data_IF_772033583637
#
_entry.id   IF_772033583637
#
_cell.length_a   1.000
_cell.length_b   1.000
_cell.length_c   1.000
_cell.angle_alpha   90.00
_cell.angle_beta   90.00
_cell.angle_gamma   90.00
#
_symmetry.space_group_name_H-M   'P 1'
#
loop_
_entity.id
_entity.type
_entity.pdbx_description
1 polymer ?
#
# COMPACT_ATOMS: atom_id res chain seq x y z
N UNK A 1 -3.39 4.11 -24.71
CA UNK A 1 -2.52 3.09 -23.73
C UNK A 1 -1.66 2.65 -24.65
N UNK A 2 -0.53 2.59 -24.38
CA UNK A 2 0.57 1.15 -25.03
C UNK A 2 0.27 0.03 -24.78
N UNK A 3 1.03 -1.06 -25.83
CA UNK A 3 0.72 -2.49 -25.43
C UNK A 3 1.77 -2.81 -24.35
N UNK A 4 1.05 -3.95 -23.26
CA UNK A 4 1.69 -3.93 -22.18
C UNK A 4 3.02 -5.37 -22.79
N UNK A 5 4.40 -4.92 -21.93
CA UNK A 5 4.94 -6.26 -22.06
C UNK A 5 4.90 -7.48 -22.07
N UNK A 6 5.47 -8.55 -22.97
CA UNK A 6 5.54 -9.73 -22.65
C UNK A 6 6.00 -9.87 -21.34
N UNK A 7 5.89 -11.51 -20.87
CA UNK A 7 6.06 -12.20 -19.59
C UNK A 7 7.68 -12.14 -19.65
N UNK A 8 8.46 -11.68 -18.29
CA UNK A 8 9.74 -12.19 -18.19
C UNK A 8 10.11 -13.64 -17.87
N UNK A 9 10.94 -14.16 -18.60
CA UNK A 9 11.84 -15.39 -18.44
C UNK A 9 11.66 -15.68 -17.25
N UNK A 10 11.19 -16.41 -16.25
CA UNK A 10 11.44 -16.93 -15.14
C UNK A 10 12.67 -17.71 -14.42
N UNK A 11 13.39 -17.91 -15.71
CA UNK A 11 14.53 -18.45 -15.23
C UNK A 11 15.68 -17.37 -14.78
N UNK A 12 15.58 -15.66 -15.24
CA UNK A 12 15.99 -14.93 -15.13
C UNK A 12 15.18 -14.15 -13.57
N UNK A 13 14.05 -13.98 -13.58
CA UNK A 13 13.30 -14.15 -12.04
C UNK A 13 14.29 -14.99 -11.03
N UNK A 14 14.17 -16.40 -11.50
CA UNK A 14 14.94 -16.94 -10.14
C UNK A 14 15.94 -17.12 -10.18
N UNK A 15 17.19 -16.58 -10.80
CA UNK A 15 18.47 -16.08 -10.84
C UNK A 15 18.73 -14.79 -9.84
N UNK A 16 17.78 -13.92 -10.11
CA UNK A 16 17.76 -12.78 -9.21
C UNK A 16 16.88 -12.64 -7.56
N UNK A 17 16.35 -14.00 -7.39
CA UNK A 17 15.53 -14.16 -5.94
C UNK A 17 16.73 -14.79 -5.27
N UNK A 18 17.36 -14.25 -4.85
CA UNK A 18 18.38 -15.07 -4.20
C UNK A 18 18.10 -14.86 -2.69
N UNK A 19 18.44 -16.25 -2.08
CA UNK A 19 18.55 -15.85 -0.58
C UNK A 19 18.83 -14.98 0.17
N UNK A 20 19.86 -14.54 -0.32
CA UNK A 20 19.71 -13.14 0.58
C UNK A 20 19.23 -12.18 0.58
N UNK A 21 18.24 -11.69 -0.47
CA UNK A 21 16.81 -10.94 -0.68
C UNK A 21 15.47 -11.46 -0.04
N UNK A 22 15.53 -12.73 0.54
CA UNK A 22 14.34 -13.52 0.87
C UNK A 22 14.49 -12.10 2.50
N UNK A 23 13.37 -12.31 2.39
CA UNK A 23 12.65 -11.87 3.99
C UNK A 23 12.12 -12.86 4.69
N UNK A 24 11.47 -13.37 4.42
CA UNK A 24 10.59 -14.78 4.75
C UNK A 24 9.87 -15.74 4.14
N UNK A 25 9.48 -17.03 4.96
CA UNK A 25 8.31 -17.70 4.24
C UNK A 25 7.02 -17.11 4.43
N UNK A 26 6.08 -17.17 4.00
CA UNK A 26 4.68 -16.53 4.69
C UNK A 26 4.31 -17.53 5.47
N UNK A 27 2.87 -17.47 6.63
CA UNK A 27 2.33 -17.53 7.32
C UNK A 27 1.34 -18.72 6.89
N UNK A 28 1.09 -18.56 5.78
CA UNK A 28 0.51 -19.13 4.85
C UNK A 28 0.52 -19.88 3.02
N UNK A 29 0.37 -20.95 2.62
CA UNK A 29 0.64 -21.27 1.29
C UNK A 29 2.11 -21.31 0.78
N UNK A 30 2.85 -21.10 2.04
CA UNK A 30 4.55 -21.41 1.71
C UNK A 30 4.86 -20.49 0.99
N UNK A 31 4.51 -19.23 0.26
CA UNK A 31 4.82 -18.21 -0.47
C UNK A 31 6.28 -17.73 0.55
N UNK A 32 7.05 -17.18 -0.53
CA UNK A 32 8.33 -16.43 -0.42
C UNK A 32 8.24 -14.51 -0.17
N UNK A 33 8.78 -14.29 0.45
CA UNK A 33 8.77 -12.71 1.04
C UNK A 33 10.23 -12.43 0.03
N UNK A 34 10.04 -11.12 -0.67
CA UNK A 34 11.83 -10.85 -0.94
C UNK A 34 12.07 -9.41 -1.09
N UNK A 35 13.07 -8.32 -0.37
CA UNK A 35 12.95 -7.65 -0.76
C UNK A 35 13.95 -7.20 -1.31
N UNK A 36 13.86 -6.43 -2.84
CA UNK A 36 14.57 -5.85 -3.73
C UNK A 36 14.99 -4.41 -4.28
N UNK A 37 15.63 -4.12 -4.80
CA UNK A 37 15.76 -2.84 -5.36
C UNK A 37 15.90 -3.17 -7.41
N UNK A 38 15.94 -1.82 -7.61
CA UNK A 38 15.86 -2.14 -9.72
C UNK A 38 17.15 -2.56 -9.63
N UNK A 39 18.11 -1.82 -8.87
CA UNK A 39 19.45 -2.30 -9.32
C UNK A 39 20.03 -3.53 -9.07
N UNK A 40 19.35 -4.43 -8.10
CA UNK A 40 19.46 -5.87 -7.55
C UNK A 40 18.96 -6.59 -8.45
N UNK A 41 17.63 -6.22 -9.03
CA UNK A 41 17.16 -6.97 -10.09
C UNK A 41 16.36 -6.58 -10.69
N UNK A 42 16.97 -6.34 -11.66
CA UNK A 42 16.46 -5.20 -13.15
C UNK A 42 15.23 -6.23 -13.51
N UNK A 43 15.01 -7.45 -13.77
CA UNK A 43 14.57 -8.56 -14.21
C UNK A 43 13.45 -8.68 -13.14
N UNK A 44 13.38 -8.77 -12.30
CA UNK A 44 12.02 -8.64 -11.32
C UNK A 44 11.31 -7.56 -11.84
N UNK A 45 12.33 -6.56 -11.45
CA UNK A 45 11.65 -4.92 -10.91
C UNK A 45 10.70 -5.11 -12.73
N UNK A 46 11.23 -5.34 -14.27
CA UNK A 46 10.27 -5.41 -14.89
C UNK A 46 9.12 -6.40 -15.04
N UNK A 47 8.96 -7.43 -14.59
CA UNK A 47 8.27 -8.25 -14.56
C UNK A 47 6.80 -7.35 -13.32
N UNK A 48 7.50 -6.71 -12.18
CA UNK A 48 6.41 -5.89 -11.08
C UNK A 48 5.84 -4.95 -11.85
N UNK A 49 6.50 -4.56 -12.82
CA UNK A 49 6.16 -3.15 -13.71
C UNK A 49 5.14 -3.53 -14.72
N UNK A 50 5.38 -4.70 -15.18
CA UNK A 50 4.49 -5.56 -16.28
C UNK A 50 3.15 -6.02 -15.43
N UNK A 51 2.95 -6.30 -14.38
CA UNK A 51 1.82 -6.95 -12.97
C UNK A 51 1.16 -5.71 -12.89
N UNK A 52 1.79 -4.80 -11.78
CA UNK A 52 1.51 -3.39 -12.02
C UNK A 52 0.35 -3.06 -12.87
N UNK A 53 0.83 -2.69 -13.88
CA UNK A 53 0.28 -2.06 -15.18
C UNK A 53 -0.94 -3.19 -15.56
N UNK A 54 -1.13 -4.30 -15.54
CA UNK A 54 -1.95 -5.36 -15.72
C UNK A 54 -2.97 -5.08 -15.15
N UNK A 55 -3.09 -5.08 -13.53
CA UNK A 55 -3.46 -4.96 -12.77
C UNK A 55 -4.79 -3.60 -12.21
N UNK A 56 -3.38 -2.54 -12.11
CA UNK A 56 -4.29 -1.39 -11.95
C UNK A 56 -5.13 -0.77 -13.65
N UNK A 57 -4.47 -1.30 -15.06
CA UNK A 57 -5.94 -1.23 -15.96
C UNK A 57 -6.93 -1.97 -15.42
N UNK A 58 -6.91 -3.16 -15.41
CA UNK A 58 -8.00 -3.85 -15.28
C UNK A 58 -8.91 -3.32 -14.04
N UNK A 59 -8.38 -2.64 -13.05
CA UNK A 59 -9.07 -1.75 -12.13
C UNK A 59 -9.41 -0.33 -12.69
N UNK A 60 -9.11 0.17 -13.79
CA UNK A 60 -9.34 1.60 -14.33
C UNK A 60 -8.58 2.83 -13.83
N UNK A 61 -7.58 2.19 -13.61
CA UNK A 61 -5.99 3.54 -13.48
C UNK A 61 -5.06 2.67 -14.44
N UNK A 62 -4.10 2.99 -13.64
CA UNK A 62 -2.06 2.38 -14.45
C UNK A 62 -1.88 3.67 -15.38
N UNK A 63 -0.70 3.48 -15.55
CA UNK A 63 0.16 4.91 -15.97
C UNK A 63 -0.38 4.59 -17.86
N UNK A 64 -0.81 4.09 -18.33
CA UNK A 64 -1.23 3.77 -19.79
C UNK A 64 0.46 3.14 -20.44
N UNK A 65 1.31 2.96 -20.37
CA UNK A 65 2.79 2.53 -20.36
C UNK A 65 2.70 1.18 -20.84
N UNK A 66 3.63 0.56 -21.32
CA UNK A 66 4.25 -0.46 -21.48
C UNK A 66 5.04 -1.18 -19.96
N UNK A 67 4.93 -0.37 -18.98
CA UNK A 67 5.18 -1.07 -17.58
C UNK A 67 4.68 -0.01 -16.75
N UNK A 68 4.30 -0.06 -15.30
CA UNK A 68 4.06 0.87 -14.16
C UNK A 68 5.54 0.64 -13.23
N UNK A 69 6.40 1.62 -13.55
CA UNK A 69 7.63 1.77 -13.10
C UNK A 69 7.28 4.02 -13.56
N UNK A 70 8.47 4.28 -12.29
CA UNK A 70 8.39 5.53 -12.61
C UNK A 70 10.05 5.86 -12.09
N UNK A 71 10.16 6.84 -11.69
CA UNK A 71 11.51 7.67 -11.10
C UNK A 71 11.74 6.79 -9.98
N UNK A 72 10.94 7.09 -8.85
CA UNK A 72 11.32 6.17 -7.66
C UNK A 72 11.48 4.66 -7.50
N UNK A 73 11.30 3.62 -9.07
CA UNK A 73 11.65 2.76 -8.67
C UNK A 73 12.99 2.62 -9.53
N UNK A 74 13.26 3.59 -10.46
CA UNK A 74 14.90 3.36 -11.24
C UNK A 74 15.87 4.02 -10.78
N UNK A 75 15.70 5.38 -10.49
CA UNK A 75 16.71 6.34 -9.80
C UNK A 75 17.82 6.02 -8.96
N UNK A 76 18.78 6.24 -8.65
CA UNK A 76 19.96 5.73 -7.73
C UNK A 76 19.57 5.21 -6.33
N UNK A 77 18.42 5.73 -5.77
CA UNK A 77 18.28 5.51 -4.57
C UNK A 77 16.82 5.45 -4.67
N UNK A 78 16.75 4.54 -5.21
CA UNK A 78 14.95 3.66 -5.65
C UNK A 78 14.33 3.05 -4.59
N UNK A 79 12.98 3.25 -4.27
CA UNK A 79 12.21 2.40 -3.25
C UNK A 79 12.79 0.95 -3.50
N UNK A 80 12.33 0.32 -2.26
CA UNK A 80 12.37 -0.86 -2.07
C UNK A 80 11.03 -1.47 -2.66
N UNK A 81 11.12 -2.42 -3.27
CA UNK A 81 9.87 -3.92 -3.89
C UNK A 81 9.77 -4.66 -2.48
N UNK A 82 8.77 -4.95 -1.80
CA UNK A 82 8.27 -5.71 -1.17
C UNK A 82 7.62 -6.84 -2.00
N UNK A 83 8.03 -7.79 -2.37
CA UNK A 83 7.27 -8.80 -3.26
C UNK A 83 6.88 -10.29 -2.33
N UNK A 84 5.52 -10.87 -2.74
CA UNK A 84 5.11 -12.12 -2.58
C UNK A 84 5.52 -12.75 -3.82
N UNK A 85 6.26 -14.10 -4.12
CA UNK A 85 6.58 -14.78 -4.85
C UNK A 85 6.40 -16.69 -4.76
N UNK A 86 5.48 -17.06 -5.18
CA UNK A 86 4.85 -18.65 -5.50
C UNK A 86 6.46 -19.35 -5.82
N UNK A 87 6.94 -20.04 -5.05
CA UNK A 87 8.15 -20.92 -5.55
C UNK A 87 7.68 -22.00 -6.18
N UNK A 88 6.30 -22.51 -5.97
CA UNK A 88 5.72 -23.87 -6.67
C UNK A 88 5.75 -23.37 -8.53
N UNK A 89 4.64 -22.24 -8.73
CA UNK A 89 4.03 -21.51 -9.84
C UNK A 89 5.27 -20.87 -10.60
N UNK A 90 5.97 -20.70 -9.94
CA UNK A 90 7.54 -19.37 -10.28
C UNK A 90 6.99 -18.52 -10.91
N UNK A 91 6.04 -17.44 -10.22
CA UNK A 91 5.82 -16.12 -10.24
C UNK A 91 5.47 -15.25 -9.14
N UNK A 92 5.14 -14.09 -9.62
CA UNK A 92 4.76 -12.90 -8.57
C UNK A 92 3.42 -13.11 -8.19
N UNK A 93 2.93 -13.06 -6.89
CA UNK A 93 1.38 -13.04 -6.35
C UNK A 93 1.01 -11.67 -6.38
N UNK A 94 1.62 -10.76 -5.55
CA UNK A 94 1.61 -9.04 -5.52
C UNK A 94 2.92 -8.75 -4.56
N UNK A 95 2.79 -7.12 -4.49
CA UNK A 95 3.81 -6.69 -4.35
C UNK A 95 2.92 -5.21 -3.48
N UNK A 96 4.15 -4.71 -2.36
CA UNK A 96 4.60 -2.62 -2.07
C UNK A 96 5.66 -2.45 -2.91
N UNK A 97 5.59 -1.38 -2.99
CA UNK A 97 7.05 -0.42 -3.00
C UNK A 97 7.13 0.50 -1.56
N UNK A 98 7.83 0.37 -1.36
CA UNK A 98 8.28 1.20 0.17
C UNK A 98 9.33 2.04 0.46
N UNK A 99 9.29 3.16 0.79
CA UNK A 99 10.82 3.85 1.43
C UNK A 99 10.19 4.42 2.86
N UNK A 100 11.68 3.88 3.89
CA UNK A 100 12.13 4.48 5.53
C UNK A 100 11.82 5.71 5.01
N UNK A 101 11.44 7.09 6.17
CA UNK A 101 11.15 8.20 6.09
C UNK A 101 12.68 8.96 6.05
N UNK A 102 13.40 7.66 6.74
CA UNK A 102 14.48 8.32 7.33
C UNK A 102 15.52 8.41 6.15
N UNK A 103 15.17 7.82 4.78
CA UNK A 103 16.03 7.92 3.25
C UNK A 103 15.39 8.82 2.49
N UNK A 104 14.07 9.20 3.03
CA UNK A 104 13.53 10.54 2.03
C UNK A 104 14.82 11.77 1.95
N UNK A 105 14.84 12.02 0.95
CA UNK A 105 15.37 13.34 0.57
C UNK A 105 14.43 14.29 0.16
N UNK A 106 14.86 15.62 0.62
CA UNK A 106 14.13 16.73 0.59
C UNK A 106 14.63 17.77 -0.50
N UNK A 107 13.48 18.43 -1.16
CA UNK A 107 13.44 19.63 -2.14
C UNK A 107 13.79 20.62 -1.51
N UNK A 108 14.65 21.84 -2.22
CA UNK A 108 14.86 23.27 -1.60
C UNK A 108 13.72 24.04 -0.51
N UNK A 109 12.78 23.68 -0.82
CA UNK A 109 11.38 24.08 -0.33
C UNK A 109 11.33 23.10 1.49
N UNK A 110 12.21 22.16 1.46
CA UNK A 110 12.83 21.62 2.86
C UNK A 110 10.58 20.17 2.47
N UNK A 111 10.44 20.08 1.65
CA UNK A 111 9.00 19.15 1.33
C UNK A 111 10.49 17.76 0.76
N UNK A 112 9.31 16.42 1.15
CA UNK A 112 10.02 15.17 1.17
C UNK A 112 10.04 14.96 -0.33
N UNK A 113 11.01 14.38 -0.78
CA UNK A 113 10.59 13.83 -2.78
C UNK A 113 10.12 12.79 -2.60
N UNK A 114 9.17 12.93 -2.01
CA UNK A 114 8.38 10.93 -2.21
C UNK A 114 7.28 10.91 -3.40
N UNK A 115 6.70 9.70 -3.29
CA UNK A 115 5.98 9.57 -4.64
C UNK A 115 4.59 10.19 -4.23
N UNK A 116 4.06 10.47 -3.19
CA UNK A 116 2.74 11.00 -2.95
C UNK A 116 2.99 13.07 -2.89
N UNK A 117 4.25 13.49 -2.94
CA UNK A 117 4.55 14.86 -2.95
C UNK A 117 4.09 15.77 -4.01
N UNK A 118 3.81 15.39 -4.90
CA UNK A 118 3.27 15.71 -5.71
C UNK A 118 1.50 16.05 -5.66
N UNK A 119 1.03 14.97 -4.66
CA UNK A 119 -0.09 15.28 -3.97
C UNK A 119 -0.69 15.89 -2.67
N UNK A 120 0.12 15.59 -2.46
CA UNK A 120 -0.02 16.16 -0.60
C UNK A 120 1.35 16.81 -0.29
N UNK A 121 0.83 17.94 0.82
CA UNK A 121 1.79 18.72 1.78
C UNK A 121 1.96 17.85 2.93
N UNK A 122 3.45 18.08 3.72
CA UNK A 122 3.67 17.65 4.48
C UNK A 122 3.69 19.16 6.00
N UNK A 123 2.96 19.07 6.93
CA UNK A 123 3.18 20.14 7.40
C UNK A 123 4.76 19.63 8.59
N UNK A 124 4.86 20.68 8.78
CA UNK A 124 6.03 20.68 9.64
C UNK A 124 6.73 20.09 10.81
N UNK A 125 5.68 19.85 11.46
CA UNK A 125 4.77 19.21 12.38
C UNK A 125 4.83 17.64 12.19
N UNK A 126 4.68 17.15 10.89
CA UNK A 126 4.95 15.67 10.55
C UNK A 126 6.37 15.65 10.43
N UNK A 127 6.62 16.79 9.72
CA UNK A 127 8.60 16.05 9.02
C UNK A 127 9.47 16.01 10.30
N UNK A 128 9.38 16.97 11.79
CA UNK A 128 9.94 17.01 12.94
C UNK A 128 9.55 16.00 13.83
N UNK A 129 8.13 15.29 13.90
CA UNK A 129 7.95 14.45 14.88
C UNK A 129 8.09 12.99 14.23
N UNK A 130 7.47 12.98 12.75
CA UNK A 130 7.23 11.71 12.65
C UNK A 130 7.81 11.05 11.24
N UNK A 131 7.92 11.96 10.64
CA UNK A 131 8.42 11.84 9.26
C UNK A 131 9.72 10.09 9.36
N UNK A 132 10.66 10.27 10.09
CA UNK A 132 11.90 9.93 10.13
C UNK A 132 11.86 8.24 10.54
N UNK A 133 10.75 7.97 11.58
CA UNK A 133 9.86 6.95 12.22
C UNK A 133 8.69 6.27 10.97
N UNK A 134 8.43 6.70 9.96
CA UNK A 134 7.43 6.12 9.28
C UNK A 134 8.53 5.50 8.05
N UNK A 135 7.77 4.74 7.50
CA UNK A 135 7.34 4.13 5.80
C UNK A 135 6.49 4.05 5.35
N UNK A 136 6.90 5.20 3.76
CA UNK A 136 5.96 5.70 3.22
C UNK A 136 5.68 4.11 1.80
N UNK A 137 4.37 3.85 1.88
CA UNK A 137 4.22 2.43 1.29
C UNK A 137 3.16 2.73 -0.15
N UNK A 138 3.63 2.15 -0.73
CA UNK A 138 2.77 2.48 -2.67
C UNK A 138 2.23 1.50 -3.25
N UNK A 139 1.75 1.73 -4.71
CA UNK A 139 1.94 0.83 -5.55
C UNK A 139 1.63 -0.86 -5.14
N UNK A 140 0.75 -0.95 -3.81
CA UNK A 140 -0.01 -2.57 -3.90
C UNK A 140 -0.48 -2.97 -4.64
N UNK A 141 -0.48 -4.12 -5.17
CA UNK A 141 -0.97 -4.61 -6.01
C UNK A 141 -0.82 -6.38 -5.72
N UNK A 142 -2.12 -7.09 -6.19
CA UNK A 142 -1.99 -8.78 -6.67
C UNK A 142 -2.33 -8.83 -7.33
N UNK A 143 -1.81 -9.67 -8.35
CA UNK A 143 -1.86 -10.23 -9.83
C UNK A 143 -2.89 -10.48 -9.98
N UNK A 144 -3.09 -10.05 -11.16
CA UNK A 144 -4.86 -9.67 -11.79
C UNK A 144 -5.24 -11.61 -11.41
N UNK A 145 -4.82 -12.66 -11.82
CA UNK A 145 -5.00 -13.82 -12.25
C UNK A 145 -5.72 -14.51 -10.40
N UNK A 146 -4.88 -13.92 -9.48
CA UNK A 146 -4.71 -14.40 -8.08
C UNK A 146 -5.97 -13.61 -7.29
N UNK A 147 -6.82 -12.07 -8.21
CA UNK A 147 -8.14 -11.48 -7.68
C UNK A 147 -9.28 -12.54 -7.48
N UNK A 148 -9.38 -13.09 -8.31
CA UNK A 148 -10.69 -13.65 -8.76
C UNK A 148 -11.17 -14.97 -7.52
N UNK A 149 -12.01 -14.66 -7.10
CA UNK A 149 -12.85 -16.31 -6.58
C UNK A 149 -12.41 -17.59 -6.99
N UNK A 150 -12.62 -17.21 -8.24
CA UNK A 150 -11.81 -19.06 -9.45
C UNK A 150 -10.20 -19.08 -8.83
N UNK A 151 -9.40 -18.60 -8.64
CA UNK A 151 -8.10 -18.44 -7.99
C UNK A 151 -8.22 -19.24 -7.12
N UNK A 152 -8.99 -20.52 -6.52
CA UNK A 152 -8.89 -21.57 -5.65
C UNK A 152 -8.03 -20.95 -4.51
N UNK A 153 -7.64 -21.86 -3.31
CA UNK A 153 -7.19 -21.28 -2.06
C UNK A 153 -6.20 -20.31 -2.16
N UNK A 154 -5.19 -19.91 -3.01
CA UNK A 154 -3.89 -19.55 -3.15
C UNK A 154 -4.29 -17.76 -3.26
N UNK A 155 -5.30 -17.28 -4.48
CA UNK A 155 -6.01 -16.18 -4.01
C UNK A 155 -6.26 -15.46 -2.74
N UNK A 156 -7.09 -16.26 -2.14
CA UNK A 156 -7.75 -15.91 -0.87
C UNK A 156 -6.45 -15.61 0.22
N UNK A 157 -5.84 -15.99 0.39
CA UNK A 157 -4.01 -16.00 0.73
C UNK A 157 -2.88 -14.21 0.26
N UNK A 158 -2.93 -14.09 -0.61
CA UNK A 158 -2.13 -12.69 -1.49
C UNK A 158 -2.44 -12.04 -0.35
N UNK A 159 -3.71 -11.15 -0.28
CA UNK A 159 -3.85 -10.15 0.37
C UNK A 159 -2.66 -9.96 2.00
N UNK A 160 -3.12 -11.01 2.59
CA UNK A 160 -2.45 -11.97 4.01
C UNK A 160 -0.89 -12.14 3.95
N UNK A 161 -0.63 -12.30 2.60
CA UNK A 161 0.94 -12.93 2.52
C UNK A 161 1.63 -11.69 2.49
N UNK A 162 1.02 -10.53 1.70
CA UNK A 162 1.62 -9.21 1.71
C UNK A 162 1.37 -8.81 2.95
N UNK A 163 0.21 -9.14 4.02
CA UNK A 163 0.52 -8.55 5.67
C UNK A 163 1.82 -8.87 6.62
N UNK A 164 2.28 -10.52 6.13
CA UNK A 164 3.04 -10.94 6.54
C UNK A 164 4.91 -10.54 6.65
N UNK A 165 4.48 -10.07 5.10
CA UNK A 165 5.93 -9.06 4.91
C UNK A 165 6.12 -7.42 5.39
N UNK A 166 4.59 -6.57 5.41
CA UNK A 166 4.38 -5.26 6.18
C UNK A 166 4.84 -5.47 7.65
N UNK A 167 4.51 -6.53 7.58
CA UNK A 167 4.48 -6.84 9.73
C UNK A 167 5.69 -6.95 9.74
N UNK A 168 6.91 -8.09 9.19
CA UNK A 168 8.56 -8.21 8.75
C UNK A 168 9.01 -6.86 9.22
N UNK A 169 8.60 -5.82 8.13
CA UNK A 169 8.84 -4.78 8.06
C UNK A 169 9.27 -3.86 9.42
N UNK A 170 8.12 -4.32 10.18
CA UNK A 170 8.44 -3.02 11.61
C UNK A 170 8.72 -4.20 12.51
N UNK A 171 9.17 -5.09 12.22
CA UNK A 171 10.65 -5.81 13.11
C UNK A 171 11.84 -5.47 12.65
N UNK A 172 12.34 -5.36 11.31
CA UNK A 172 13.46 -5.16 10.65
C UNK A 172 14.02 -3.63 10.79
N UNK A 173 13.15 -2.59 10.62
CA UNK A 173 13.50 -1.65 10.05
C UNK A 173 13.50 -0.81 11.63
N UNK A 174 14.65 -0.30 11.98
CA UNK A 174 15.02 0.24 13.10
C UNK A 174 14.04 1.51 13.19
N UNK A 175 13.54 1.34 14.44
CA UNK A 175 12.77 2.84 14.85
C UNK A 175 11.09 2.97 14.29
N UNK A 176 11.36 1.83 13.23
CA UNK A 176 9.46 2.17 12.27
C UNK A 176 8.09 2.12 13.52
N UNK A 177 7.78 3.04 13.55
CA UNK A 177 6.29 3.15 14.72
C UNK A 177 5.43 3.79 13.30
N UNK A 178 5.24 4.29 12.33
CA UNK A 178 4.17 4.50 11.36
C UNK A 178 4.33 3.95 9.92
N UNK A 179 3.33 3.90 9.62
CA UNK A 179 2.72 3.56 7.82
C UNK A 179 2.00 4.41 7.20
N UNK A 180 2.72 5.27 6.40
CA UNK A 180 1.71 6.41 5.71
C UNK A 180 1.86 5.70 3.98
N UNK A 181 0.69 5.88 3.67
CA UNK A 181 0.28 5.58 1.89
C UNK A 181 -0.98 5.95 1.69
N UNK A 182 -1.79 5.84 0.83
CA UNK A 182 -3.07 6.01 0.19
C UNK A 182 -4.17 4.93 -0.14
N UNK A 183 -5.00 4.98 -0.25
CA UNK A 183 -6.40 4.59 -0.66
C UNK A 183 -6.43 4.77 -1.90
N UNK A 184 -6.74 3.61 -2.81
CA UNK A 184 -6.98 3.92 -3.82
C UNK A 184 -8.50 3.93 -4.65
N UNK A 185 -9.45 5.06 -5.07
CA UNK A 185 -10.80 4.33 -5.03
C UNK A 185 -10.66 5.34 -7.29
N UNK A 186 -11.34 3.81 -8.12
CA UNK A 186 -11.25 4.42 -9.14
C UNK A 186 -12.41 5.23 -9.64
N UNK A 187 -12.49 5.37 -11.03
CA UNK A 187 -13.69 6.61 -11.70
C UNK A 187 -14.73 6.17 -12.10
N UNK A 188 -14.68 4.50 -11.73
CA UNK A 188 -15.60 3.50 -12.22
C UNK A 188 -16.44 3.35 -11.61
N UNK A 189 -15.97 3.57 -9.96
CA UNK A 189 -16.77 3.21 -8.75
C UNK A 189 -17.74 4.21 -8.81
N UNK A 190 -18.94 3.87 -8.38
CA UNK A 190 -20.59 4.55 -8.12
C UNK A 190 -19.94 6.09 -7.29
N UNK A 191 -20.62 7.25 -7.52
CA UNK A 191 -20.23 8.52 -7.09
C UNK A 191 -20.82 8.60 -6.01
N UNK A 192 -21.96 8.40 -5.21
CA UNK A 192 -22.72 8.58 -4.10
C UNK A 192 -22.29 7.29 -2.72
N UNK A 193 -21.87 6.40 -3.45
CA UNK A 193 -21.37 5.36 -2.44
C UNK A 193 -19.51 5.68 -2.02
N UNK A 194 -19.11 6.38 -3.35
CA UNK A 194 -17.60 6.57 -2.83
C UNK A 194 -17.66 7.91 -1.82
N UNK A 195 -18.76 8.83 -2.28
CA UNK A 195 -19.05 10.30 -1.47
C UNK A 195 -18.74 10.08 0.39
N UNK A 196 -20.50 8.65 0.32
CA UNK A 196 -20.49 8.22 1.77
C UNK A 196 -18.99 7.32 1.95
N UNK A 197 -18.82 6.31 1.52
CA UNK A 197 -17.22 6.65 2.07
C UNK A 197 -16.40 6.85 2.70
N UNK A 198 -15.88 8.59 1.78
CA UNK A 198 -14.92 9.67 2.10
C UNK A 198 -15.64 10.26 3.36
N UNK A 199 -16.66 10.82 3.29
CA UNK A 199 -17.36 10.79 4.49
C UNK A 199 -17.39 10.16 5.87
N UNK A 200 -17.91 9.15 5.97
CA UNK A 200 -17.30 8.20 6.93
C UNK A 200 -16.08 8.10 7.11
N UNK A 201 -15.27 8.15 6.29
CA UNK A 201 -13.79 8.23 6.76
C UNK A 201 -13.69 9.68 7.05
N UNK A 202 -13.84 10.57 7.09
CA UNK A 202 -13.61 11.86 7.42
C UNK A 202 -14.46 12.29 9.02
N UNK A 203 -15.21 11.13 8.99
CA UNK A 203 -15.89 11.38 10.36
C UNK A 203 -15.67 10.54 11.28
N UNK A 204 -14.83 9.13 10.78
CA UNK A 204 -14.37 8.40 12.03
C UNK A 204 -12.60 8.42 12.55
N UNK A 205 -12.32 8.78 11.14
CA UNK A 205 -10.58 8.76 10.83
C UNK A 205 -9.70 9.97 10.62
N UNK A 206 -10.44 11.06 10.98
CA UNK A 206 -10.06 12.71 9.66
C UNK A 206 -8.83 13.14 10.75
N UNK A 207 -7.84 13.13 10.73
CA UNK A 207 -6.96 13.76 11.06
C UNK A 207 -7.03 15.38 11.35
N UNK A 208 -6.87 15.70 12.65
CA UNK A 208 -7.20 16.88 13.32
C UNK A 208 -6.35 17.75 13.80
N UNK A 209 -4.64 17.28 13.35
CA UNK A 209 -3.36 17.62 13.10
C UNK A 209 -3.27 18.38 11.72
N UNK A 210 -3.99 18.30 10.88
CA UNK A 210 -3.15 18.72 9.51
C UNK A 210 -2.24 18.16 9.52
N UNK A 211 -1.69 16.92 9.59
CA UNK A 211 -0.21 16.48 9.57
C UNK A 211 0.04 16.51 8.01
N UNK A 212 -0.64 16.23 7.23
CA UNK A 212 -0.64 16.11 6.03
C UNK A 212 -1.87 16.30 5.06
N UNK A 213 -1.83 17.25 3.88
CA UNK A 213 -3.03 17.83 3.34
C UNK A 213 -3.12 17.77 2.05
N UNK A 214 -3.94 17.14 1.12
CA UNK A 214 -4.20 17.13 -0.32
C UNK A 214 -3.88 18.79 -0.85
N UNK A 215 -3.20 18.74 -1.97
CA UNK A 215 -2.65 20.78 -2.35
C UNK A 215 -3.84 20.74 -3.12
N UNK A 216 -5.02 19.92 -4.10
CA UNK A 216 -6.04 20.03 -4.40
C UNK A 216 -6.71 18.89 -3.87
N UNK A 217 -7.85 19.08 -2.77
CA UNK A 217 -9.10 18.25 -2.06
C UNK A 217 -9.63 18.24 -2.99
N UNK A 218 -10.39 16.81 -3.09
CA UNK A 218 -11.55 16.79 -3.98
C UNK A 218 -12.60 17.31 -3.16
N UNK A 219 -13.56 17.73 -4.16
CA UNK A 219 -14.75 17.80 -3.86
C UNK A 219 -16.06 16.75 -3.82
N UNK A 220 -16.68 16.02 -2.54
CA UNK A 220 -17.84 15.52 -2.80
C UNK A 220 -18.85 15.97 -4.03
N UNK A 221 -19.59 15.26 -4.33
CA UNK A 221 -20.76 15.97 -4.59
C UNK A 221 -21.71 15.67 -4.25
N UNK A 222 -21.85 14.65 -3.57
CA UNK A 222 -22.93 14.64 -2.30
C UNK A 222 -23.29 15.68 -1.54
N UNK A 223 -24.44 16.47 -1.23
CA UNK A 223 -24.29 17.46 -0.26
C UNK A 223 -23.97 16.76 1.77
N UNK A 224 -23.16 17.64 2.01
CA UNK A 224 -22.35 17.49 3.05
C UNK A 224 -23.90 16.99 4.57
N UNK A 225 -24.66 17.97 3.93
CA UNK A 225 -26.18 17.70 4.91
C UNK A 225 -26.88 16.46 4.78
N UNK A 226 -26.46 15.73 3.31
CA UNK A 226 -27.34 14.72 3.21
C UNK A 226 -26.61 13.58 4.16
N UNK A 227 -25.23 13.72 4.19
CA UNK A 227 -24.74 12.44 4.43
C UNK A 227 -24.31 12.72 5.92
N UNK A 228 -24.11 13.99 6.94
CA UNK A 228 -24.70 14.38 7.73
C UNK A 228 -26.10 13.08 8.67
N UNK A 229 -27.09 13.86 7.77
CA UNK A 229 -28.37 13.37 7.65
C UNK A 229 -28.30 11.49 7.85
N UNK A 230 -27.55 10.94 7.56
CA UNK A 230 -27.38 9.41 6.92
C UNK A 230 -26.44 9.06 8.88
N UNK A 231 -25.46 9.47 8.70
CA UNK A 231 -24.59 8.99 9.58
C UNK A 231 -24.36 9.76 10.99
N UNK A 232 -25.56 9.24 11.66
CA UNK A 232 -25.98 10.31 12.45
C UNK A 232 -25.04 9.59 13.88
N UNK A 233 -24.88 8.36 13.67
CA UNK A 233 -24.69 7.51 15.42
C UNK A 233 -23.14 7.75 15.70
N UNK A 234 -22.82 8.16 17.22
CA UNK A 234 -21.30 8.73 17.83
C UNK A 234 -20.44 7.44 17.67
N UNK A 235 -21.11 6.13 17.16
CA UNK A 235 -20.01 5.20 17.26
C UNK A 235 -19.55 4.29 15.50
N UNK A 236 -18.61 4.02 15.63
CA UNK A 236 -18.14 3.74 14.01
C UNK A 236 -18.61 2.46 13.84
N UNK A 237 -19.55 1.41 14.86
CA UNK A 237 -19.67 0.38 14.04
C UNK A 237 -21.29 0.32 13.64
N UNK A 238 -21.96 1.10 14.11
CA UNK A 238 -23.33 1.58 13.53
C UNK A 238 -23.05 2.33 12.71
N UNK A 239 -22.44 3.12 12.72
CA UNK A 239 -22.49 4.05 11.06
C UNK A 239 -21.84 3.29 10.32
N UNK A 240 -20.63 2.27 10.09
CA UNK A 240 -20.34 1.39 9.45
C UNK A 240 -21.47 0.06 9.09
N UNK A 241 -22.31 0.18 9.91
CA UNK A 241 -23.49 -1.07 9.00
C UNK A 241 -24.12 -0.47 8.45
N UNK A 242 -24.63 1.14 8.57
CA UNK A 242 -25.35 2.24 7.45
C UNK A 242 -24.33 2.26 6.31
N UNK A 243 -23.56 2.55 6.08
CA UNK A 243 -22.33 2.79 5.28
C UNK A 243 -22.24 1.15 4.36
N UNK A 244 -22.13 0.29 4.87
CA UNK A 244 -21.91 -1.33 3.64
C UNK A 244 -23.60 -1.34 3.19
N UNK A 245 -24.68 -1.12 4.20
CA UNK A 245 -26.06 -1.19 3.79
C UNK A 245 -26.11 -0.57 2.33
N UNK A 246 -25.69 1.06 2.41
CA UNK A 246 -26.39 1.86 1.57
C UNK A 246 -24.91 1.57 0.12
N UNK A 247 -23.69 1.37 0.36
CA UNK A 247 -22.99 0.67 -0.48
C UNK A 247 -23.71 -0.29 -1.13
N UNK A 248 -24.25 -1.94 -0.72
CA UNK A 248 -24.83 -2.33 -1.23
C UNK A 248 -26.16 -2.17 -1.94
N UNK A 249 -26.91 -1.51 -1.20
CA UNK A 249 -28.20 -0.71 -2.33
C UNK A 249 -27.56 -0.69 -3.75
N UNK A 250 -26.73 0.62 -3.87
CA UNK A 250 -26.26 0.72 -5.06
C UNK A 250 -25.25 -0.13 -5.93
N UNK A 251 -25.70 -1.90 -5.25
CA UNK A 251 -25.02 -2.76 -6.21
C UNK A 251 -23.21 -2.97 -6.17
N UNK A 252 -22.60 -1.64 -5.53
CA UNK A 252 -21.28 -2.08 -4.77
C UNK A 252 -20.69 -2.85 -3.49
N UNK A 253 -19.54 -3.12 -3.41
CA UNK A 253 -18.98 -3.41 -1.90
C UNK A 253 -18.24 -2.27 -1.72
N UNK A 254 -17.95 -1.65 -0.24
CA UNK A 254 -16.79 -1.03 0.14
C UNK A 254 -15.61 -1.92 -0.39
N UNK A 255 -14.64 -0.82 -1.07
CA UNK A 255 -13.40 -1.81 -1.85
C UNK A 255 -12.56 -2.53 -0.76
N UNK A 256 -12.13 -3.48 -0.98
CA UNK A 256 -11.36 -4.58 -0.31
C UNK A 256 -10.28 -3.97 0.98
N UNK A 257 -9.55 -3.16 -0.06
CA UNK A 257 -8.06 -2.42 0.74
C UNK A 257 -8.79 -1.67 1.81
N UNK A 258 -9.57 -1.12 1.76
CA UNK A 258 -10.59 0.81 2.28
C UNK A 258 -10.86 -0.36 3.94
N UNK A 259 -11.84 -1.61 3.78
CA UNK A 259 -12.01 -2.53 4.78
C UNK A 259 -11.05 -2.93 5.10
N UNK A 260 -9.85 -3.22 5.14
CA UNK A 260 -8.80 -3.96 5.74
C UNK A 260 -8.09 -3.31 6.31
N UNK A 261 -7.89 -1.73 5.83
CA UNK A 261 -7.50 -0.74 6.57
C UNK A 261 -8.46 -0.11 7.66
N UNK A 262 -9.19 -0.09 7.39
CA UNK A 262 -9.99 0.30 9.07
C UNK A 262 -10.33 -0.95 9.90
N UNK A 263 -9.97 -2.44 9.79
CA UNK A 263 -9.74 -3.07 10.20
C UNK A 263 -8.65 -3.32 10.93
N UNK A 264 -7.61 -2.62 10.60
CA UNK A 264 -6.35 -3.02 10.73
C UNK A 264 -5.95 -1.94 12.39
N UNK A 265 -6.72 -0.92 12.48
CA UNK A 265 -6.35 0.25 13.39
C UNK A 265 -7.06 0.92 13.68
N UNK A 266 -7.99 1.49 15.07
CA UNK A 266 -9.02 2.54 15.62
C UNK A 266 -8.39 3.43 15.34
N UNK A 267 -7.40 3.79 15.36
CA UNK A 267 -6.44 5.66 15.52
C UNK A 267 -6.01 5.68 14.25
N UNK A 268 -6.29 4.70 12.95
CA UNK A 268 -5.86 4.91 11.79
C UNK A 268 -5.97 6.63 11.62
N UNK A 269 -5.38 7.42 10.91
CA UNK A 269 -6.05 8.73 10.45
C UNK A 269 -5.85 8.86 8.70
N UNK A 270 -6.64 9.97 8.68
CA UNK A 270 -7.22 10.20 7.06
C UNK A 270 -6.79 11.50 7.15
N UNK A 271 -5.93 11.88 5.67
CA UNK A 271 -5.44 13.05 5.28
C UNK A 271 -6.14 14.02 4.29
N UNK A 272 -7.00 13.02 4.27
CA UNK A 272 -7.86 13.55 2.54
C UNK A 272 -8.03 12.85 1.34
N UNK A 273 -8.40 13.26 0.22
CA UNK A 273 -8.26 12.40 -1.27
C UNK A 273 -8.20 13.96 -2.20
N UNK A 274 -7.32 13.69 -3.10
CA UNK A 274 -6.73 13.92 -4.05
C UNK A 274 -7.21 13.35 -5.05
N UNK A 275 -7.02 13.67 -6.64
CA UNK A 275 -7.00 13.20 -7.70
C UNK A 275 -5.72 13.17 -8.00
N UNK A 276 -5.14 11.93 -8.98
CA UNK A 276 -3.73 11.56 -8.95
C UNK A 276 -4.07 11.46 -10.66
N UNK A 277 -3.92 12.37 -11.67
CA UNK A 277 -3.66 12.78 -13.09
C UNK A 277 -2.55 11.69 -14.01
N UNK A 278 -1.75 11.47 -13.18
CA UNK A 278 -1.04 10.80 -13.72
C UNK A 278 -0.94 9.12 -13.78
N UNK A 279 -2.09 8.71 -12.97
CA UNK A 279 -2.31 7.64 -13.08
C UNK A 279 -3.93 6.89 -13.01
N UNK A 280 -4.32 7.65 -14.32
CA UNK A 280 -5.95 7.29 -14.60
C UNK A 280 -7.17 8.27 -14.17
N UNK A 281 -6.45 8.98 -13.58
CA UNK A 281 -7.70 9.93 -12.37
C UNK A 281 -7.92 9.41 -11.66
N UNK A 282 -7.49 8.73 -11.42
CA UNK A 282 -7.72 7.89 -9.72
C UNK A 282 -7.80 8.81 -8.35
N UNK A 283 -8.92 8.32 -7.08
CA UNK A 283 -8.97 9.52 -6.46
C UNK A 283 -8.50 8.91 -5.38
N UNK A 284 -7.56 9.38 -4.64
CA UNK A 284 -6.30 8.88 -3.65
C UNK A 284 -6.69 9.53 -2.48
N UNK A 285 -6.44 8.76 -1.33
CA UNK A 285 -6.84 9.02 0.21
C UNK A 285 -5.68 8.69 0.84
N UNK A 286 -5.11 10.01 1.59
CA UNK A 286 -4.09 10.07 2.17
C UNK A 286 -4.40 9.26 3.85
N UNK A 287 -3.46 7.83 4.27
CA UNK A 287 -4.13 7.16 5.56
C UNK A 287 -2.42 6.77 6.23
N UNK A 288 -3.33 6.68 7.80
CA UNK A 288 -1.64 7.20 8.61
C UNK A 288 -2.09 5.89 10.10
N UNK A 289 -1.15 4.74 9.91
CA UNK A 289 -1.15 3.79 10.94
C UNK A 289 0.12 4.02 11.88
N UNK A 290 -0.40 3.92 12.81
CA UNK A 290 0.85 3.44 14.33
C UNK A 290 0.48 2.13 14.48
N UNK A 291 1.90 1.62 14.11
CA UNK A 291 2.53 0.29 14.47
C UNK A 291 1.77 -0.52 15.79
N UNK A 292 1.91 0.19 16.89
CA UNK A 292 1.83 0.05 17.77
C UNK A 292 0.48 0.20 18.05
N UNK A 293 -0.36 0.43 17.45
CA UNK A 293 -2.15 0.41 17.70
C UNK A 293 -2.80 -0.37 16.40
N UNK A 294 -2.20 -1.38 16.04
CA UNK A 294 -2.51 -2.21 15.12
C UNK A 294 -3.20 -3.37 16.60
N UNK A 295 -4.67 -3.54 15.98
CA UNK A 295 -5.47 -4.40 16.69
C UNK A 295 -4.14 -5.84 17.04
N UNK A 296 -4.30 -6.32 18.17
CA UNK A 296 -3.78 -7.20 18.96
C UNK A 296 -3.65 -8.49 17.77
N UNK A 297 -4.89 -9.04 17.52
CA UNK A 297 -4.94 -10.20 16.41
C UNK A 297 -4.34 -10.50 15.29
N UNK A 298 -3.89 -8.69 14.59
CA UNK A 298 -3.14 -8.59 13.19
C UNK A 298 -2.33 -8.54 13.95
N UNK A 299 -1.55 -7.91 15.60
CA UNK A 299 -0.10 -8.22 15.57
C UNK A 299 0.22 -9.62 15.15
N UNK A 300 -0.69 -10.46 16.66
CA UNK A 300 -0.08 -11.74 16.51
C UNK A 300 -0.13 -12.61 15.27
N UNK A 301 -0.88 -12.32 14.60
CA UNK A 301 -0.56 -13.11 13.11
C UNK A 301 0.67 -12.84 12.16
N UNK A 302 0.98 -11.23 12.20
CA UNK A 302 1.88 -10.59 11.02
C UNK A 302 3.06 -10.44 12.10
N UNK A 303 3.10 -9.98 12.61
CA UNK A 303 4.42 -9.31 13.45
C UNK A 303 5.18 -10.78 14.85
N UNK A 304 3.83 -10.98 15.35
CA UNK A 304 4.48 -11.75 16.53
C UNK A 304 5.09 -13.32 15.88
N UNK A 305 4.56 -13.81 14.69
CA UNK A 305 5.22 -14.77 14.43
C UNK A 305 6.47 -14.92 13.73
N UNK A 306 6.74 -13.58 12.82
CA UNK A 306 8.01 -13.28 12.41
C UNK A 306 9.26 -13.02 13.64
N UNK A 307 8.73 -12.36 14.69
CA UNK A 307 9.67 -12.30 15.93
C UNK A 307 10.20 -13.61 16.20
N UNK A 308 9.45 -14.53 16.74
CA UNK A 308 9.44 -15.85 16.98
C UNK A 308 10.21 -16.92 16.05
N UNK A 309 10.13 -16.49 14.69
CA UNK A 309 10.77 -17.09 13.65
C UNK A 309 12.77 -16.94 13.73
N UNK A 310 12.54 -15.30 14.15
CA UNK A 310 13.87 -14.30 13.87
C UNK A 310 13.98 -13.57 14.72
N UNK A 311 14.71 -14.51 15.85
CA UNK A 311 15.18 -14.13 16.92
C UNK A 311 16.31 -12.41 16.91
N UNK A 312 17.38 -12.61 15.95
CA UNK A 312 18.16 -12.47 15.37
C UNK A 312 18.02 -11.09 14.13
N UNK A 313 16.89 -10.61 13.92
CA UNK A 313 16.04 -9.80 13.21
C UNK A 313 17.22 -8.43 12.87
N UNK A 314 17.73 -8.02 13.66
CA UNK A 314 18.88 -6.77 13.59
C UNK A 314 19.87 -7.09 12.40
N UNK A 315 20.14 -8.19 12.16
CA UNK A 315 21.41 -9.16 11.13
C UNK A 315 20.47 -8.81 9.36
N UNK A 316 19.19 -9.07 9.79
CA UNK A 316 18.34 -9.09 8.62
C UNK A 316 17.99 -8.00 7.90
N UNK A 317 18.27 -6.44 8.76
CA UNK A 317 18.43 -4.96 8.23
C UNK A 317 19.42 -5.03 7.37
N UNK A 318 20.55 -5.76 8.09
CA UNK A 318 21.94 -4.96 7.36
C UNK A 318 21.59 -5.74 6.31
N UNK A 319 21.62 -7.08 5.86
CA UNK A 319 21.66 -7.85 4.89
C UNK A 319 20.92 -7.48 3.84
N UNK A 320 19.36 -6.72 4.10
CA UNK A 320 18.43 -6.59 2.97
C UNK A 320 18.98 -5.00 2.73
N UNK A 321 19.43 -4.13 3.42
CA UNK A 321 19.25 -2.71 3.49
C UNK A 321 20.63 -2.66 3.28
N UNK A 322 21.74 -3.02 3.32
CA UNK A 322 22.99 -1.88 3.06
C UNK A 322 23.81 -2.40 2.36
N UNK A 323 23.27 -3.55 1.83
CA UNK A 323 23.85 -3.82 -0.04
C UNK A 323 23.89 -2.72 -0.80
N UNK A 324 23.35 -1.49 -0.83
CA UNK A 324 23.05 -0.80 -1.37
C UNK A 324 24.71 0.24 -1.62
N UNK A 325 26.02 -0.10 -1.03
CA UNK A 325 26.96 0.74 -1.03
C UNK A 325 28.43 -0.19 -1.76
N UNK A 326 27.93 -1.22 -2.60
CA UNK A 326 29.02 -1.83 -3.60
C UNK A 326 28.25 -1.25 -5.07
#
# INVERSE_FOLDING_TARGET
MQPIISPVDKTLLKKELTPDRRLRTTNKAGNEIYIITYQQAPNVMREIGRLREIAFRAAGGGTGMELDWDEFDTCEHPYYQLIVWDPEEELILGGYRFLPGSEAKYDDKGQPCLATSHMFHFSDHFLKTYMADTVELGRSFVTLEYQSTRAMSKGIFALDNLWDGLGALTVIIPNLKYFFGKMTMYPSFNRQARDMILFFLKKHFGDKEQLITPYSPLVIDTPEEELEKLFVCDDFKSDYRILNTEVRKRGFNIPPLVNAYMGLSPTMRVFGTAINHEFGEVEETGIFLAVDEILEQKRMRHIDTFVKEHPDSLNLFEQLFKQKQL
#
